data_IF_085993128385
#
_entry.id   IF_085993128385
#
_cell.length_a   1.000
_cell.length_b   1.000
_cell.length_c   1.000
_cell.angle_alpha   90.00
_cell.angle_beta   90.00
_cell.angle_gamma   90.00
#
_symmetry.space_group_name_H-M   'P 1'
#
loop_
_entity.id
_entity.type
_entity.pdbx_description
1 polymer ?
#
# COMPACT_ATOMS: atom_id res chain seq x y z
N UNK A 1 -13.96 -9.45 -0.67
CA UNK A 1 -13.16 -8.59 -1.35
C UNK A 1 -12.58 -8.92 -2.58
N UNK A 2 -13.20 -8.30 -3.69
CA UNK A 2 -12.86 -7.87 -5.42
C UNK A 2 -11.67 -6.92 -5.79
N UNK A 3 -10.75 -7.62 -6.42
CA UNK A 3 -9.99 -6.56 -6.58
C UNK A 3 -9.92 -6.93 -8.44
N UNK A 4 -9.87 -6.25 -8.93
CA UNK A 4 -9.49 -5.79 -10.61
C UNK A 4 -8.56 -5.14 -11.06
N UNK A 5 -7.67 -5.74 -11.34
CA UNK A 5 -6.46 -4.70 -12.06
C UNK A 5 -6.33 -4.76 -13.61
N UNK A 6 -6.30 -3.50 -14.05
CA UNK A 6 -6.27 -2.96 -15.63
C UNK A 6 -5.36 -2.88 -16.26
N UNK A 7 -4.34 -3.61 -16.49
CA UNK A 7 -2.96 -3.74 -17.13
C UNK A 7 -2.59 -4.25 -18.46
N UNK A 8 -1.41 -3.10 -19.22
CA UNK A 8 -0.55 -3.85 -20.25
C UNK A 8 0.28 -4.84 -20.17
N UNK A 9 0.35 -5.56 -18.82
CA UNK A 9 1.61 -6.39 -17.77
C UNK A 9 0.59 -7.09 -17.40
N UNK A 10 -0.12 -8.17 -17.48
CA UNK A 10 -0.64 -8.91 -16.85
C UNK A 10 0.16 -10.22 -15.79
N UNK A 11 1.71 -10.19 -16.19
CA UNK A 11 2.44 -11.32 -15.88
C UNK A 11 3.24 -10.44 -14.88
N UNK A 12 3.84 -9.35 -15.03
CA UNK A 12 3.44 -8.64 -13.43
C UNK A 12 3.13 -9.22 -12.04
N UNK A 13 2.05 -9.24 -12.30
CA UNK A 13 1.34 -9.44 -11.15
C UNK A 13 0.88 -11.12 -10.46
N UNK A 14 2.30 -11.94 -11.09
CA UNK A 14 2.04 -13.01 -10.23
C UNK A 14 2.21 -13.34 -9.29
N UNK A 15 3.32 -12.32 -8.86
CA UNK A 15 3.87 -12.48 -7.65
C UNK A 15 2.61 -12.10 -6.60
N UNK A 16 1.50 -11.74 -6.92
CA UNK A 16 0.45 -11.24 -6.15
C UNK A 16 0.25 -13.22 -5.44
N UNK A 17 -0.03 -13.84 -5.85
CA UNK A 17 -0.20 -15.60 -6.22
C UNK A 17 1.22 -16.05 -4.95
N UNK A 18 1.79 -15.36 -4.50
CA UNK A 18 2.82 -15.90 -3.13
C UNK A 18 2.12 -15.71 -2.00
N UNK A 19 2.75 -16.18 -0.91
CA UNK A 19 3.02 -15.47 0.66
C UNK A 19 1.60 -15.51 1.26
N UNK A 20 1.38 -14.23 1.67
CA UNK A 20 -0.12 -13.70 2.54
C UNK A 20 -0.64 -13.69 1.24
N UNK A 21 -0.49 -13.56 0.76
CA UNK A 21 -1.62 -12.59 -0.92
C UNK A 21 -2.31 -14.05 -1.31
N UNK A 22 -1.23 -15.02 -1.69
CA UNK A 22 -1.83 -15.93 -2.37
C UNK A 22 -2.68 -17.06 -1.64
N UNK A 23 -2.19 -16.61 -0.12
CA UNK A 23 -2.90 -17.60 0.97
C UNK A 23 -4.71 -17.31 0.84
N UNK A 24 -4.67 -16.19 1.29
CA UNK A 24 -5.76 -14.71 1.40
C UNK A 24 -6.79 -15.34 -0.13
N UNK A 25 -6.19 -15.53 -0.99
CA UNK A 25 -6.75 -15.74 -2.96
C UNK A 25 -7.21 -17.70 -1.96
N UNK A 26 -6.25 -18.65 -1.88
CA UNK A 26 -6.65 -20.22 -1.49
C UNK A 26 -7.59 -19.75 -0.73
N UNK A 27 -7.75 -19.10 0.55
CA UNK A 27 -9.22 -19.07 1.13
C UNK A 27 -10.27 -18.73 1.01
N UNK A 28 -9.79 -17.53 -0.15
CA UNK A 28 -11.26 -16.87 -0.76
C UNK A 28 -11.67 -15.42 0.09
N UNK A 29 -10.77 -14.90 0.62
CA UNK A 29 -11.15 -13.71 1.64
C UNK A 29 -10.64 -12.91 0.34
N UNK A 30 -10.19 -12.73 -1.04
CA UNK A 30 -10.08 -12.35 -1.92
C UNK A 30 -9.90 -12.83 -2.99
N UNK A 31 -10.06 -12.16 -3.74
CA UNK A 31 -10.60 -12.63 -5.09
C UNK A 31 -9.59 -11.19 -6.27
N UNK A 32 -8.37 -11.48 -6.74
CA UNK A 32 -7.91 -10.80 -7.77
C UNK A 32 -7.70 -10.87 -9.28
N UNK A 33 -8.68 -10.15 -9.94
CA UNK A 33 -8.39 -10.47 -11.56
C UNK A 33 -7.61 -9.33 -11.99
N UNK A 34 -7.04 -9.66 -13.22
CA UNK A 34 -6.06 -9.14 -13.51
C UNK A 34 -6.85 -9.04 -15.67
N UNK A 35 -6.75 -7.87 -15.54
CA UNK A 35 -7.43 -7.63 -17.39
C UNK A 35 -6.68 -6.99 -18.39
N UNK A 36 -6.05 -7.52 -18.92
CA UNK A 36 -5.31 -6.70 -20.20
C UNK A 36 -6.11 -5.84 -20.89
N UNK A 37 -6.29 -4.48 -20.92
CA UNK A 37 -6.85 -3.68 -21.60
C UNK A 37 -6.39 -3.67 -23.18
N UNK A 38 -5.12 -4.23 -23.52
CA UNK A 38 -5.08 -4.21 -24.98
C UNK A 38 -5.86 -5.69 -25.86
N UNK A 39 -6.83 -6.40 -24.84
CA UNK A 39 -7.67 -7.06 -25.62
C UNK A 39 -8.84 -6.48 -25.84
N UNK A 40 -9.34 -5.01 -25.81
CA UNK A 40 -10.05 -4.16 -25.62
C UNK A 40 -10.21 -2.90 -27.26
N UNK A 41 -8.50 -2.88 -27.00
CA UNK A 41 -8.40 -2.47 -28.37
C UNK A 41 -9.95 -2.48 -29.87
N UNK A 42 -9.95 -1.47 -30.37
CA UNK A 42 -10.80 -2.09 -31.87
C UNK A 42 -9.40 -1.86 -32.72
N UNK A 43 -8.56 -1.53 -32.36
CA UNK A 43 -7.35 -1.72 -33.82
C UNK A 43 -6.93 -3.16 -33.72
N UNK A 44 -6.14 -3.65 -35.14
CA UNK A 44 -5.57 -4.66 -35.21
C UNK A 44 -4.70 -5.09 -34.30
N UNK A 45 -3.70 -4.24 -34.64
CA UNK A 45 -2.14 -4.18 -33.66
C UNK A 45 -2.78 -4.02 -31.84
N UNK A 46 -3.73 -4.22 -31.55
CA UNK A 46 -3.56 -3.68 -29.93
C UNK A 46 -2.85 -2.80 -29.57
N UNK A 47 -2.68 -1.84 -30.19
CA UNK A 47 -2.70 -0.48 -29.63
C UNK A 47 -2.99 0.53 -28.89
N UNK A 48 -2.70 0.67 -27.50
CA UNK A 48 -3.26 1.25 -26.44
C UNK A 48 -2.80 2.20 -25.79
N UNK A 49 -1.77 2.68 -26.95
CA UNK A 49 -1.50 4.45 -26.94
C UNK A 49 -1.42 5.23 -28.16
N UNK A 50 -0.80 6.46 -28.01
CA UNK A 50 -1.04 7.53 -29.23
C UNK A 50 -0.29 8.82 -28.82
N UNK A 51 0.24 9.22 -30.04
CA UNK A 51 0.33 10.81 -29.79
C UNK A 51 -0.40 11.73 -29.07
N UNK A 52 0.02 12.46 -28.39
CA UNK A 52 -0.33 13.67 -27.79
C UNK A 52 -0.91 14.59 -28.62
N UNK A 53 -2.02 15.14 -28.49
CA UNK A 53 -2.97 16.89 -28.65
C UNK A 53 -2.06 17.88 -28.25
N UNK A 54 -1.78 18.73 -29.40
CA UNK A 54 -0.24 19.81 -28.65
C UNK A 54 1.02 20.02 -28.99
N UNK A 55 1.61 18.45 -29.31
CA UNK A 55 2.37 18.09 -29.68
C UNK A 55 3.24 17.57 -28.43
N UNK A 56 4.58 16.82 -27.73
CA UNK A 56 5.44 16.67 -27.44
C UNK A 56 5.84 15.46 -27.46
N UNK A 57 6.53 14.79 -26.34
CA UNK A 57 7.83 13.62 -26.52
C UNK A 57 6.51 12.82 -25.89
N UNK A 58 6.97 11.29 -26.05
CA UNK A 58 5.94 10.11 -25.60
C UNK A 58 4.97 9.87 -26.22
N UNK A 59 4.02 9.07 -25.20
CA UNK A 59 2.53 8.34 -25.94
C UNK A 59 2.02 8.78 -24.85
N UNK A 60 0.19 8.72 -24.98
CA UNK A 60 -0.40 8.64 -23.69
C UNK A 60 -1.41 7.31 -24.34
N UNK A 61 -2.11 6.65 -22.89
CA UNK A 61 -2.63 5.63 -22.91
C UNK A 61 -3.97 5.95 -23.58
N UNK A 62 -4.81 5.38 -24.35
CA UNK A 62 -6.19 6.22 -24.90
C UNK A 62 -6.98 5.76 -24.12
N UNK A 63 -7.67 6.46 -24.13
CA UNK A 63 -9.20 6.31 -23.11
C UNK A 63 -10.18 5.31 -23.51
N UNK A 64 -10.20 5.09 -24.78
CA UNK A 64 -10.75 3.66 -25.74
C UNK A 64 -11.24 2.71 -24.97
N UNK A 65 -9.35 1.67 -24.64
CA UNK A 65 -9.64 0.29 -24.22
C UNK A 65 -9.70 0.47 -22.82
N UNK A 66 -9.59 1.78 -22.11
CA UNK A 66 -9.82 1.47 -20.59
C UNK A 66 -10.94 1.59 -20.37
N UNK A 67 -11.81 2.35 -21.12
CA UNK A 67 -13.55 2.63 -20.84
C UNK A 67 -14.17 0.80 -20.98
N UNK A 68 -13.58 0.65 -22.06
CA UNK A 68 -14.67 -0.91 -22.47
C UNK A 68 -13.94 -2.09 -21.76
N UNK A 69 -12.72 -1.98 -20.81
CA UNK A 69 -12.53 -3.03 -20.34
C UNK A 69 -13.41 -2.09 -18.99
N UNK A 70 -13.34 -1.05 -18.69
CA UNK A 70 -14.42 -0.82 -17.39
C UNK A 70 -15.73 -0.81 -17.62
N UNK A 71 -16.28 -1.36 -18.85
CA UNK A 71 -17.51 -1.94 -19.09
C UNK A 71 -17.71 -3.38 -18.54
N UNK A 72 -16.47 -4.00 -19.47
CA UNK A 72 -16.23 -5.40 -19.36
C UNK A 72 -16.33 -5.58 -17.23
N UNK A 73 -16.01 -4.81 -16.71
CA UNK A 73 -15.66 -5.44 -15.20
C UNK A 73 -17.09 -4.76 -14.49
N UNK A 74 -17.70 -3.89 -15.09
CA UNK A 74 -19.15 -3.62 -14.85
C UNK A 74 -20.09 -4.97 -15.13
N UNK A 75 -19.51 -5.31 -15.92
CA UNK A 75 -20.64 -6.55 -16.64
C UNK A 75 -20.37 -7.65 -15.82
N UNK A 76 -18.89 -8.08 -15.60
CA UNK A 76 -18.89 -9.25 -14.78
C UNK A 76 -19.24 -9.22 -13.62
N UNK A 77 -18.83 -8.05 -12.50
CA UNK A 77 -19.30 -7.91 -11.53
C UNK A 77 -20.33 -6.42 -11.41
N UNK A 78 -21.32 -5.98 -11.61
CA UNK A 78 -21.94 -5.08 -11.51
C UNK A 78 -22.33 -4.51 -9.68
N UNK A 79 -22.12 -3.08 -10.03
CA UNK A 79 -22.39 -2.08 -8.57
C UNK A 79 -21.56 -1.29 -8.41
N UNK A 80 -21.38 -0.69 -7.20
CA UNK A 80 -20.43 0.37 -6.88
C UNK A 80 -18.56 -0.54 -6.63
N UNK A 81 -18.06 0.32 -7.25
CA UNK A 81 -16.74 0.11 -6.72
C UNK A 81 -15.99 1.39 -6.80
N UNK A 82 -14.55 1.38 -6.40
CA UNK A 82 -13.78 2.08 -6.09
C UNK A 82 -12.77 2.16 -6.82
N UNK A 83 -12.81 3.19 -7.83
CA UNK A 83 -11.56 3.15 -8.93
C UNK A 83 -10.47 3.75 -8.70
N UNK A 84 -9.38 3.56 -8.54
CA UNK A 84 -7.73 3.93 -8.05
C UNK A 84 -7.24 3.92 -9.28
N UNK A 85 -6.87 5.27 -9.89
CA UNK A 85 -6.06 5.74 -11.08
C UNK A 85 -4.58 5.73 -10.21
N UNK A 86 -3.72 5.25 -10.93
CA UNK A 86 -1.68 5.34 -10.36
C UNK A 86 -1.41 6.44 -11.09
N UNK A 87 -1.20 7.66 -10.68
CA UNK A 87 -0.92 8.92 -11.50
C UNK A 87 0.09 9.66 -9.80
N UNK A 88 1.63 10.15 -9.84
CA UNK A 88 2.07 10.97 -9.07
C UNK A 88 1.82 12.01 -8.57
N UNK A 89 1.02 12.88 -8.92
CA UNK A 89 -0.04 13.94 -8.86
C UNK A 89 -1.17 13.44 -8.05
N UNK A 90 -1.33 12.24 -7.68
CA UNK A 90 -2.40 11.70 -6.64
C UNK A 90 -1.78 11.97 -5.47
N UNK A 91 -3.01 11.48 -4.24
CA UNK A 91 -3.15 11.46 -3.24
C UNK A 91 -1.50 10.39 -2.44
N UNK A 92 -0.76 10.60 -1.97
CA UNK A 92 0.11 9.90 -1.54
C UNK A 92 -0.30 9.13 -0.81
N UNK A 93 -0.28 7.85 -1.13
CA UNK A 93 -0.80 6.55 -0.29
C UNK A 93 0.14 6.12 1.18
N UNK A 94 -1.06 5.72 2.00
CA UNK A 94 -0.52 5.63 3.33
C UNK A 94 -1.38 4.41 4.15
N UNK A 95 -1.04 4.33 5.07
CA UNK A 95 -1.75 3.12 6.37
C UNK A 95 -3.43 3.76 6.19
N UNK A 96 -3.33 4.98 6.11
CA UNK A 96 -4.99 4.84 6.95
C UNK A 96 -5.91 4.79 5.49
N UNK A 97 -5.79 5.30 4.21
CA UNK A 97 -5.91 4.69 2.91
C UNK A 97 -5.97 3.32 2.63
N UNK A 98 -5.10 2.62 2.56
CA UNK A 98 -4.98 1.15 2.84
C UNK A 98 -6.30 0.71 3.88
N UNK A 99 -6.33 0.85 4.78
CA UNK A 99 -7.22 0.50 6.04
C UNK A 99 -8.64 0.96 5.31
N UNK A 100 -8.71 2.00 4.27
CA UNK A 100 -10.05 2.37 4.07
C UNK A 100 -10.32 1.74 2.50
N UNK A 101 -8.88 1.37 1.70
CA UNK A 101 -9.49 0.12 0.93
C UNK A 101 -9.91 -0.68 1.38
N UNK A 102 -9.55 -1.24 2.31
CA UNK A 102 -9.76 -2.42 2.86
C UNK A 102 -11.17 -3.07 3.16
N UNK A 103 -12.29 -1.39 3.16
CA UNK A 103 -13.37 -1.90 3.69
C UNK A 103 -14.46 -2.00 2.29
N UNK A 104 -13.62 -1.97 0.96
CA UNK A 104 -14.50 -1.98 -0.49
C UNK A 104 -14.82 -3.20 -0.80
N UNK A 105 -16.10 -3.22 -0.80
CA UNK A 105 -16.21 -4.75 -1.89
C UNK A 105 -15.54 -5.16 -2.78
N UNK A 106 -15.47 -3.99 -3.49
CA UNK A 106 -14.68 -3.77 -5.17
C UNK A 106 -13.97 -2.86 -5.75
N UNK A 107 -12.41 -3.11 -5.38
CA UNK A 107 -11.29 -2.03 -5.51
C UNK A 107 -10.95 -2.41 -7.45
N UNK A 108 -11.09 -1.39 -8.32
CA UNK A 108 -9.90 -1.46 -9.70
C UNK A 108 -9.02 -0.49 -9.02
N UNK A 109 -8.10 -1.07 -9.97
CA UNK A 109 -6.71 -0.23 -10.41
C UNK A 109 -6.22 -0.17 -11.31
N UNK A 110 -6.16 1.35 -11.95
CA UNK A 110 -5.99 1.44 -13.22
C UNK A 110 -4.51 1.66 -13.44
N UNK A 111 -3.35 0.73 -13.57
CA UNK A 111 -1.83 0.98 -13.94
C UNK A 111 -1.68 2.03 -15.36
N UNK A 112 -0.88 2.88 -15.07
CA UNK A 112 -0.77 3.86 -15.69
C UNK A 112 0.74 3.21 -16.89
N UNK A 113 1.05 3.82 -18.23
CA UNK A 113 2.51 3.96 -18.94
C UNK A 113 2.48 4.76 -19.33
N UNK A 114 3.92 5.18 -20.37
CA UNK A 114 4.25 5.91 -21.32
C UNK A 114 4.08 7.02 -20.56
N UNK A 115 3.34 8.31 -21.25
CA UNK A 115 3.15 9.62 -20.08
C UNK A 115 2.15 9.96 -19.51
N UNK A 116 1.49 8.99 -19.26
CA UNK A 116 0.36 8.77 -18.64
C UNK A 116 -1.11 8.24 -19.61
N UNK A 117 -2.20 8.82 -18.86
CA UNK A 117 -3.28 8.98 -20.11
C UNK A 117 -4.19 9.83 -20.57
N UNK A 118 -5.06 9.67 -21.13
CA UNK A 118 -5.64 11.07 -22.00
C UNK A 118 -6.49 10.88 -20.32
N UNK A 119 -6.92 11.89 -20.63
CA UNK A 119 -7.11 13.21 -18.76
C UNK A 119 -8.79 12.62 -19.03
N UNK A 120 -9.73 12.38 -20.10
CA UNK A 120 -10.68 12.01 -20.03
C UNK A 120 -10.98 10.38 -19.44
N UNK A 121 -9.82 10.04 -19.00
CA UNK A 121 -9.72 8.33 -17.82
C UNK A 121 -10.53 9.18 -16.61
N UNK A 122 -9.98 10.27 -16.04
CA UNK A 122 -10.21 10.81 -14.48
C UNK A 122 -11.69 10.52 -14.42
N UNK A 123 -12.84 10.67 -15.54
CA UNK A 123 -14.44 10.19 -15.24
C UNK A 123 -15.04 9.57 -14.72
N UNK A 124 -13.98 8.55 -14.69
CA UNK A 124 -13.99 6.97 -14.13
C UNK A 124 -13.47 6.34 -12.48
N UNK A 125 -12.84 7.68 -12.68
CA UNK A 125 -11.59 7.45 -11.39
C UNK A 125 -12.50 8.32 -9.85
N UNK A 126 -12.24 7.37 -9.06
CA UNK A 126 -12.48 7.89 -7.61
C UNK A 126 -11.56 8.52 -6.72
N UNK A 127 -10.21 7.47 -7.01
CA UNK A 127 -9.54 8.42 -6.38
C UNK A 127 -7.71 8.15 -7.04
N UNK A 128 -7.24 9.19 -7.42
CA UNK A 128 -5.94 9.24 -8.09
C UNK A 128 -4.87 9.17 -6.94
N UNK A 129 -4.09 8.15 -6.62
CA UNK A 129 -3.02 7.77 -5.80
C UNK A 129 -1.66 7.97 -6.36
N UNK A 130 -0.58 8.36 -5.72
CA UNK A 130 1.27 8.21 -5.52
C UNK A 130 1.09 7.56 -4.88
N UNK A 131 2.57 6.74 -4.89
CA UNK A 131 3.15 5.78 -3.81
C UNK A 131 4.33 6.75 -3.43
N UNK A 132 4.42 8.03 -3.99
CA UNK A 132 5.84 9.03 -3.24
C UNK A 132 6.07 9.89 -4.44
N UNK A 133 7.20 10.59 -4.13
CA UNK A 133 7.66 11.84 -4.77
C UNK A 133 8.73 11.24 -5.86
N UNK A 134 8.21 10.62 -6.88
CA UNK A 134 9.15 9.65 -7.11
C UNK A 134 8.51 9.12 -8.86
N UNK A 135 9.26 8.69 -10.17
CA UNK A 135 8.38 8.62 -11.40
C UNK A 135 9.08 6.82 -11.25
N UNK A 136 7.73 6.36 -11.84
CA UNK A 136 8.16 5.14 -12.31
C UNK A 136 7.86 4.99 -13.72
N UNK A 137 8.28 3.26 -14.15
CA UNK A 137 7.69 3.42 -15.86
C UNK A 137 6.45 2.83 -16.42
N UNK A 138 5.68 2.37 -15.13
CA UNK A 138 4.13 1.87 -15.42
C UNK A 138 3.89 1.86 -13.18
N UNK A 139 2.38 1.52 -13.47
CA UNK A 139 1.49 1.17 -12.36
C UNK A 139 1.69 0.35 -11.78
N UNK A 140 1.84 -0.91 -12.21
CA UNK A 140 2.13 -2.08 -11.74
C UNK A 140 2.37 -2.26 -10.51
N UNK A 141 3.41 -2.11 -10.03
CA UNK A 141 4.71 -1.69 -8.82
C UNK A 141 3.86 -1.03 -7.63
N UNK A 142 3.53 0.54 -7.90
CA UNK A 142 2.53 0.70 -6.98
C UNK A 142 1.38 0.04 -6.59
N UNK A 143 0.78 -0.35 -7.95
CA UNK A 143 -0.31 -1.74 -7.96
C UNK A 143 -0.28 -2.44 -6.73
N UNK A 144 0.89 -3.30 -7.20
CA UNK A 144 1.19 -4.55 -5.88
C UNK A 144 1.87 -4.13 -4.45
N UNK A 145 1.95 -2.75 -4.62
CA UNK A 145 2.25 -2.29 -2.84
C UNK A 145 1.34 -1.71 -2.71
N UNK A 146 0.14 -1.30 -2.73
CA UNK A 146 -1.26 -1.25 -2.51
C UNK A 146 -2.02 -2.08 -2.07
N UNK A 147 -2.24 -2.92 -2.94
CA UNK A 147 -2.95 -4.45 -2.76
C UNK A 147 -2.21 -4.91 -1.65
N UNK A 148 -0.76 -5.37 -1.47
CA UNK A 148 0.01 -5.99 -0.08
C UNK A 148 -0.73 -5.05 1.22
N UNK A 149 -0.64 -3.68 1.03
CA UNK A 149 -0.54 -3.21 2.19
C UNK A 149 -2.11 -3.51 2.86
N UNK A 150 -3.18 -3.37 1.77
CA UNK A 150 -4.45 -2.81 1.96
C UNK A 150 -4.90 -4.31 2.57
N UNK A 151 -4.63 -5.41 1.99
CA UNK A 151 -5.15 -6.60 2.08
C UNK A 151 -4.82 -7.47 4.21
N UNK A 152 -3.56 -6.64 4.35
CA UNK A 152 -3.70 -7.10 5.71
C UNK A 152 -4.43 -6.69 6.87
N UNK A 153 -5.61 -5.34 6.41
CA UNK A 153 -6.28 -5.25 7.11
C UNK A 153 -7.61 -5.70 6.72
N UNK A 154 -7.59 -6.88 5.65
CA UNK A 154 -8.96 -7.68 5.02
C UNK A 154 -8.80 -8.76 6.59
N UNK A 155 -10.10 -8.91 7.36
CA UNK A 155 -10.29 -10.05 8.27
C UNK A 155 -10.31 -11.47 7.49
N UNK A 156 -9.18 -12.34 8.57
CA UNK A 156 -8.74 -13.28 8.11
C UNK A 156 -7.09 -13.43 7.36
N UNK A 157 -7.04 -12.28 6.97
CA UNK A 157 -5.69 -12.53 5.91
C UNK A 157 -4.26 -12.63 6.97
N UNK A 158 -4.36 -11.60 8.32
CA UNK A 158 -3.31 -12.34 9.02
C UNK A 158 -4.23 -12.78 10.22
N UNK A 159 -3.09 -14.10 10.44
CA UNK A 159 -3.34 -15.16 11.16
C UNK A 159 -3.51 -14.58 12.93
N UNK A 160 -3.16 -13.43 13.33
CA UNK A 160 -3.34 -12.96 14.72
C UNK A 160 -3.68 -11.37 15.00
N UNK A 161 -4.50 -11.00 15.34
CA UNK A 161 -5.27 -9.40 14.98
C UNK A 161 -4.43 -8.61 15.74
N UNK A 162 -3.53 -9.27 16.37
CA UNK A 162 -2.43 -8.37 17.54
C UNK A 162 -1.17 -7.43 16.99
N UNK A 163 -0.45 -8.55 15.48
CA UNK A 163 -0.34 -7.53 15.01
C UNK A 163 -0.26 -5.87 14.48
N UNK A 164 -1.33 -5.93 13.85
CA UNK A 164 -2.14 -5.34 12.91
C UNK A 164 -2.12 -3.73 14.04
N UNK A 165 -2.10 -3.82 15.40
CA UNK A 165 -2.05 -2.75 16.71
C UNK A 165 -0.75 -2.18 17.01
N UNK A 166 0.26 -3.19 17.29
CA UNK A 166 1.43 -2.44 17.76
C UNK A 166 2.71 -2.35 16.57
N UNK A 167 2.22 -2.21 15.28
CA UNK A 167 2.77 -2.05 14.12
C UNK A 167 3.41 -0.43 13.86
N UNK A 168 4.24 -0.36 13.21
CA UNK A 168 4.85 1.03 12.80
C UNK A 168 3.57 1.94 12.11
N UNK A 169 3.49 3.09 12.38
CA UNK A 169 2.65 3.85 12.03
C UNK A 169 0.78 3.82 12.69
N UNK A 170 0.80 2.71 12.98
CA UNK A 170 -0.44 2.47 13.40
C UNK A 170 -1.02 3.19 14.75
N UNK A 171 -0.10 4.44 15.79
CA UNK A 171 -0.20 5.09 16.46
C UNK A 171 0.26 6.32 16.24
N UNK A 172 0.81 6.83 15.22
CA UNK A 172 1.75 7.33 14.70
C UNK A 172 3.21 7.79 15.28
N UNK A 173 3.76 6.30 15.59
CA UNK A 173 4.92 5.92 16.33
C UNK A 173 5.31 4.99 15.16
N UNK A 174 7.40 4.89 14.93
CA UNK A 174 7.72 3.66 14.78
C UNK A 174 8.12 2.24 15.77
N UNK A 175 7.84 1.23 15.00
CA UNK A 175 7.79 0.06 16.06
C UNK A 175 9.79 0.17 16.29
N UNK A 176 9.40 -0.60 17.78
CA UNK A 176 10.99 -0.54 18.83
C UNK A 176 11.50 -1.91 18.18
N UNK A 177 13.04 -1.64 18.23
CA UNK A 177 13.57 -2.90 17.76
C UNK A 177 13.93 -3.97 18.26
N UNK A 178 13.38 -4.83 17.27
CA UNK A 178 12.96 -6.29 17.64
C UNK A 178 14.38 -7.06 17.46
N UNK A 179 14.66 -8.70 18.20
CA UNK A 179 15.45 -9.08 18.92
C UNK A 179 14.72 -10.86 18.45
N UNK A 180 15.73 -11.67 17.90
CA UNK A 180 15.39 -12.94 17.68
C UNK A 180 16.58 -13.93 18.62
N UNK A 181 16.49 -15.48 18.53
CA UNK A 181 17.73 -16.13 18.90
C UNK A 181 18.55 -15.75 17.95
N UNK A 182 19.59 -15.94 17.82
CA UNK A 182 20.58 -16.20 19.45
C UNK A 182 20.48 -15.00 20.05
N UNK A 183 21.16 -15.51 21.45
CA UNK A 183 20.93 -14.34 22.77
C UNK A 183 22.14 -13.15 22.26
N UNK A 184 23.08 -13.58 21.74
CA UNK A 184 24.43 -12.97 21.46
C UNK A 184 24.93 -13.31 19.87
N UNK A 185 24.70 -12.70 18.89
CA UNK A 185 25.09 -12.58 17.41
C UNK A 185 26.77 -12.27 17.22
N UNK A 186 27.74 -12.24 17.81
CA UNK A 186 28.76 -12.20 16.99
C UNK A 186 29.37 -10.98 18.19
N UNK A 187 29.06 -11.23 19.26
CA UNK A 187 29.17 -10.09 20.35
C UNK A 187 28.23 -8.75 20.91
N UNK A 188 27.35 -8.93 19.76
CA UNK A 188 26.28 -8.27 19.83
C UNK A 188 25.12 -9.20 20.79
N UNK A 189 25.18 -8.66 21.48
CA UNK A 189 23.52 -9.02 22.91
C UNK A 189 22.72 -8.71 22.95
N UNK A 190 21.49 -9.27 23.07
CA UNK A 190 20.17 -8.95 23.42
C UNK A 190 20.12 -8.10 24.40
N UNK A 191 18.92 -6.75 24.84
CA UNK A 191 18.70 -5.82 25.93
C UNK A 191 18.19 -6.73 26.73
N UNK A 192 19.04 -6.79 28.05
CA UNK A 192 18.98 -7.73 29.35
C UNK A 192 17.75 -7.62 29.45
N UNK A 193 16.77 -6.22 29.64
CA UNK A 193 15.55 -6.05 29.74
C UNK A 193 14.77 -6.83 29.59
N UNK A 194 14.87 -7.20 27.63
CA UNK A 194 14.53 -8.64 27.08
C UNK A 194 14.11 -9.74 26.93
N UNK A 195 15.54 -9.88 28.17
CA UNK A 195 15.59 -11.60 28.65
C UNK A 195 15.13 -11.65 30.15
N UNK A 196 14.83 -10.66 30.88
CA UNK A 196 14.29 -10.24 32.42
C UNK A 196 12.56 -11.06 33.18
N UNK A 197 11.97 -11.31 32.03
CA UNK A 197 10.62 -11.61 31.82
C UNK A 197 9.92 -11.07 32.87
N UNK A 198 10.05 -9.54 32.79
CA UNK A 198 9.54 -8.57 33.61
C UNK A 198 8.56 -7.27 32.47
N UNK A 199 7.24 -8.01 32.30
CA UNK A 199 6.49 -7.55 31.22
C UNK A 199 6.39 -5.71 31.34
N UNK A 200 6.32 -5.56 32.60
CA UNK A 200 6.43 -4.06 32.24
C UNK A 200 7.36 -3.19 32.13
N UNK A 201 8.39 -3.91 32.99
CA UNK A 201 9.85 -2.99 32.10
C UNK A 201 9.90 -3.89 30.94
N UNK A 202 9.82 -4.73 30.21
CA UNK A 202 9.54 -5.02 28.43
C UNK A 202 8.86 -3.60 28.08
N UNK A 203 7.41 -3.66 28.27
CA UNK A 203 6.48 -2.76 27.83
C UNK A 203 7.02 -1.30 28.23
N UNK A 204 7.56 -1.03 28.91
CA UNK A 204 8.30 0.70 29.24
C UNK A 204 9.16 0.65 28.42
N UNK A 205 10.05 -0.44 27.53
CA UNK A 205 11.57 -0.61 27.24
C UNK A 205 10.74 -0.32 25.52
N UNK A 206 10.08 -0.98 25.41
CA UNK A 206 9.42 -0.63 23.87
C UNK A 206 9.11 0.36 23.27
N UNK A 207 7.93 0.92 24.30
CA UNK A 207 7.75 2.25 24.17
C UNK A 207 8.59 3.28 24.08
N UNK A 208 9.53 3.40 25.18
CA UNK A 208 10.89 4.10 24.84
C UNK A 208 11.59 4.14 23.88
N UNK A 209 11.86 2.94 23.21
CA UNK A 209 12.75 2.98 21.99
C UNK A 209 11.67 3.62 21.10
N UNK A 210 10.64 2.88 20.65
CA UNK A 210 9.58 3.44 19.47
C UNK A 210 9.44 4.88 19.69
N UNK A 211 9.70 5.90 20.61
CA UNK A 211 9.73 7.34 20.85
C UNK A 211 11.32 7.76 20.23
N UNK A 212 11.93 6.90 21.15
CA UNK A 212 13.28 7.57 20.67
C UNK A 212 13.35 7.08 19.05
N UNK A 213 13.38 5.91 18.73
CA UNK A 213 13.48 6.16 17.17
C UNK A 213 12.69 6.75 16.14
N UNK A 214 11.45 7.23 16.50
CA UNK A 214 10.69 7.93 15.76
C UNK A 214 11.04 9.67 15.95
N UNK A 215 11.32 9.72 17.33
CA UNK A 215 12.06 11.02 17.05
C UNK A 215 13.19 11.12 16.39
N UNK A 216 14.32 10.36 16.35
CA UNK A 216 15.46 10.32 15.57
C UNK A 216 15.28 10.34 14.49
N UNK A 217 14.21 9.26 13.90
CA UNK A 217 14.59 9.14 12.22
C UNK A 217 13.15 10.14 11.42
N UNK A 218 11.67 9.98 12.22
CA UNK A 218 10.68 10.56 11.56
C UNK A 218 10.00 11.25 12.60
N UNK A 219 10.85 12.41 12.96
CA UNK A 219 9.96 13.36 14.03
C UNK A 219 9.16 14.15 13.53
N UNK A 220 8.55 14.60 12.20
CA UNK A 220 7.24 15.20 11.64
C UNK A 220 6.48 13.84 11.82
N UNK A 221 6.02 12.76 12.50
CA UNK A 221 4.93 11.89 12.89
C UNK A 221 4.64 12.35 14.17
N UNK A 222 5.48 12.93 15.08
CA UNK A 222 5.41 13.32 16.18
C UNK A 222 4.65 14.60 16.84
N UNK A 223 4.34 15.48 15.56
CA UNK A 223 3.67 16.16 15.03
C UNK A 223 2.12 15.97 15.43
N UNK A 224 1.85 15.25 14.54
CA UNK A 224 0.45 14.91 14.56
C UNK A 224 0.00 13.44 15.03
N UNK A 225 0.78 12.73 16.11
CA UNK A 225 0.74 11.97 16.58
C UNK A 225 -0.25 12.27 18.41
N UNK A 226 -1.28 11.27 18.40
CA UNK A 226 -1.92 11.05 19.37
C UNK A 226 -1.49 10.54 20.60
N UNK A 227 -0.31 11.01 21.17
CA UNK A 227 0.48 10.54 22.25
C UNK A 227 -0.39 10.59 23.68
N UNK A 228 -0.15 9.57 24.35
CA UNK A 228 -0.98 9.77 25.82
C UNK A 228 0.17 10.26 27.21
N UNK A 229 -0.64 10.53 28.29
CA UNK A 229 0.52 11.32 29.10
C UNK A 229 1.40 10.38 29.13
N UNK A 230 1.55 8.79 29.58
CA UNK A 230 3.01 8.54 29.82
C UNK A 230 3.65 8.33 29.02
N UNK A 231 3.51 8.63 27.23
CA UNK A 231 4.35 8.78 26.29
C UNK A 231 4.60 10.01 26.05
N UNK A 232 4.32 10.99 26.82
CA UNK A 232 4.69 12.70 26.42
C UNK A 232 5.13 12.70 27.84
N UNK A 233 5.09 12.02 28.85
CA UNK A 233 6.46 12.45 30.23
C UNK A 233 7.68 11.48 29.44
N UNK A 234 7.65 10.57 28.84
CA UNK A 234 8.80 9.88 28.32
C UNK A 234 9.24 10.47 27.11
N UNK A 235 8.67 11.19 26.09
CA UNK A 235 9.16 12.00 25.25
C UNK A 235 10.22 12.92 25.80
N UNK A 236 9.58 13.84 27.12
CA UNK A 236 10.48 14.83 27.28
C UNK A 236 11.58 14.88 28.11
N UNK A 237 11.38 13.40 28.70
CA UNK A 237 12.45 12.73 29.20
C UNK A 237 13.87 12.25 28.28
N UNK A 238 13.26 11.61 27.02
CA UNK A 238 14.23 11.46 26.09
C UNK A 238 15.25 12.79 25.29
N UNK A 239 14.11 13.96 25.08
CA UNK A 239 14.60 14.76 24.73
C UNK A 239 15.56 16.09 25.84
N UNK A 240 15.79 15.61 26.63
CA UNK A 240 16.63 15.89 27.81
C UNK A 240 17.96 15.53 27.81
N UNK A 241 17.99 14.43 27.36
CA UNK A 241 18.87 13.49 27.57
C UNK A 241 19.64 13.24 26.12
N UNK A 242 19.16 14.29 25.17
CA UNK A 242 20.15 14.14 23.96
C UNK A 242 20.50 15.79 23.82
#
# INVERSE_FOLDING_TARGET
>A
MDITILSIFPRMFQALNESLIGKAQERGLVNIDVVDFRDFTTNKQHHVDDTTYGGGAGMLLQAQPIYDAMDYVETKKPGRKRVVLLDPAGKTFNTKMARDFAKEDQLVFICGHYEGFDERVKDLVTDEVSIGDYILTGGELPTMSMIDATLRFVPGVLGNSFSAEEESFSNGLLEYPQYTKPADFRGKKVPDVLTSGDHEKIRLWRLTQALKKTLERRPDLLETAKLTDEEKKLLRKIRQNI
#
